data_IF_229680061835
#
_entry.id   IF_229680061835
#
_cell.length_a   1.000
_cell.length_b   1.000
_cell.length_c   1.000
_cell.angle_alpha   90.00
_cell.angle_beta   90.00
_cell.angle_gamma   90.00
#
_symmetry.space_group_name_H-M   'P 1'
#
loop_
_entity.id
_entity.type
_entity.pdbx_description
1 polymer ?
#
# COMPACT_ATOMS: atom_id res chain seq x y z
N UNK A 1 2.87 -7.88 -16.80
CA UNK A 1 3.55 -7.01 -17.01
C UNK A 1 4.68 -7.60 -16.20
N UNK A 2 6.25 -7.35 -15.77
CA UNK A 2 7.08 -7.42 -14.80
C UNK A 2 7.49 -6.16 -14.45
N UNK A 3 7.78 -5.74 -12.96
CA UNK A 3 8.47 -4.78 -12.49
C UNK A 3 9.54 -5.28 -11.60
N UNK A 4 10.67 -4.42 -11.23
CA UNK A 4 11.23 -4.39 -10.52
C UNK A 4 11.47 -3.60 -9.20
N UNK A 5 11.38 -4.10 -8.24
CA UNK A 5 10.92 -3.64 -7.02
C UNK A 5 12.39 -3.41 -6.44
N UNK A 6 13.08 -2.00 -6.28
CA UNK A 6 14.37 -2.15 -5.33
C UNK A 6 13.97 -1.63 -3.49
N UNK A 7 14.49 -2.50 -2.60
CA UNK A 7 14.41 -2.05 -1.32
C UNK A 7 15.75 -2.09 -1.02
N UNK A 8 16.52 -1.78 -0.25
CA UNK A 8 17.61 -1.69 0.81
C UNK A 8 17.84 -2.98 1.38
N UNK A 9 16.52 -3.17 2.33
CA UNK A 9 15.78 -3.92 3.19
C UNK A 9 14.49 -4.69 3.01
N UNK A 10 14.78 -6.30 2.81
CA UNK A 10 13.68 -6.92 2.15
C UNK A 10 12.82 -7.36 3.44
N UNK A 11 11.55 -6.98 4.18
CA UNK A 11 11.01 -7.10 5.15
C UNK A 11 10.06 -8.15 4.38
N UNK A 12 9.07 -9.26 5.90
CA UNK A 12 7.87 -9.42 5.21
C UNK A 12 6.55 -8.47 5.10
N UNK A 13 6.61 -7.53 5.90
CA UNK A 13 5.69 -6.24 5.45
C UNK A 13 5.61 -5.44 4.32
N UNK A 14 7.33 -5.26 3.63
CA UNK A 14 6.69 -4.76 2.63
C UNK A 14 6.85 -6.05 1.32
N UNK A 15 7.20 -7.21 1.58
CA UNK A 15 6.89 -8.31 0.42
C UNK A 15 5.20 -8.40 0.04
N UNK A 16 4.57 -8.41 1.68
CA UNK A 16 2.87 -8.47 1.74
C UNK A 16 2.11 -7.52 1.23
N UNK A 17 2.59 -6.04 1.42
CA UNK A 17 2.18 -5.15 1.12
C UNK A 17 2.19 -4.58 -0.94
N UNK A 18 3.06 -4.86 -1.18
CA UNK A 18 3.79 -5.08 -2.38
C UNK A 18 3.46 -6.16 -3.42
N UNK A 19 3.15 -6.90 -2.81
CA UNK A 19 2.67 -8.45 -3.53
C UNK A 19 0.95 -7.88 -3.71
N UNK A 20 0.83 -7.81 -2.37
CA UNK A 20 -0.96 -7.32 -2.37
C UNK A 20 -1.66 -6.69 -3.27
N UNK A 21 -0.64 -4.79 -3.30
CA UNK A 21 -0.99 -3.87 -4.87
C UNK A 21 -0.90 -3.95 -5.70
N UNK A 22 0.70 -4.79 -5.89
CA UNK A 22 1.15 -5.13 -7.30
C UNK A 22 0.19 -6.26 -8.25
N UNK A 23 0.35 -7.82 -7.24
CA UNK A 23 -0.33 -8.78 -8.02
C UNK A 23 -1.23 -8.98 -7.69
N UNK A 24 -1.84 -9.20 -6.21
CA UNK A 24 -3.84 -8.94 -6.16
C UNK A 24 -4.66 -8.21 -6.94
N UNK A 25 -4.21 -6.89 -6.55
CA UNK A 25 -5.01 -5.97 -7.13
C UNK A 25 -4.74 -4.92 -8.68
N UNK A 26 -3.56 -4.84 -9.01
CA UNK A 26 -2.91 -4.31 -10.14
C UNK A 26 -2.58 -5.77 -11.06
N UNK A 27 -3.00 -7.06 -11.07
CA UNK A 27 -2.43 -8.26 -11.87
C UNK A 27 -0.92 -8.32 -12.55
N UNK A 28 -0.26 -7.48 -11.93
CA UNK A 28 1.39 -7.24 -11.93
C UNK A 28 2.29 -8.54 -11.29
N UNK A 29 3.34 -9.01 -12.37
CA UNK A 29 4.28 -9.81 -11.60
C UNK A 29 5.56 -8.54 -10.89
N UNK A 30 6.31 -8.99 -9.97
CA UNK A 30 6.83 -8.42 -9.51
C UNK A 30 7.99 -9.10 -9.01
N UNK A 31 9.40 -8.79 -9.42
CA UNK A 31 10.80 -9.10 -8.65
C UNK A 31 11.18 -7.88 -7.26
N UNK A 32 11.66 -8.55 -6.60
CA UNK A 32 12.03 -7.83 -5.71
C UNK A 32 13.68 -8.19 -5.55
N UNK A 33 14.70 -6.73 -5.59
CA UNK A 33 16.07 -6.62 -5.23
C UNK A 33 17.01 -5.85 -4.66
N UNK A 34 17.54 -6.30 -3.82
CA UNK A 34 18.36 -5.04 -2.92
C UNK A 34 19.92 -5.09 -3.67
N UNK A 35 19.99 -5.71 -5.13
CA UNK A 35 21.05 -5.24 -5.87
C UNK A 35 21.19 -4.12 -7.11
N UNK A 36 21.24 -2.64 -6.35
CA UNK A 36 21.56 -1.22 -6.83
C UNK A 36 21.60 -1.15 -8.60
N UNK A 37 23.22 -2.15 -8.75
CA UNK A 37 23.42 -2.51 -9.98
C UNK A 37 22.75 -3.42 -11.24
N UNK A 38 21.84 -4.41 -10.62
CA UNK A 38 20.92 -5.07 -11.19
C UNK A 38 19.95 -4.11 -11.56
N UNK A 39 19.42 -3.08 -10.81
CA UNK A 39 18.08 -2.82 -10.70
C UNK A 39 18.25 -1.56 -11.91
N UNK A 40 19.56 -0.66 -11.76
CA UNK A 40 20.18 0.55 -12.64
C UNK A 40 20.29 0.25 -13.64
N UNK A 41 20.32 -1.31 -14.07
CA UNK A 41 20.70 -2.27 -15.12
C UNK A 41 19.25 -2.27 -16.59
N UNK A 42 18.40 -3.33 -15.18
CA UNK A 42 17.15 -3.46 -16.00
C UNK A 42 16.01 -2.61 -16.77
N UNK A 43 15.98 -3.08 -17.86
CA UNK A 43 15.39 -2.48 -18.68
C UNK A 43 13.58 -2.51 -18.29
N UNK A 44 12.99 -3.81 -17.45
CA UNK A 44 11.94 -3.36 -17.02
C UNK A 44 11.39 -2.23 -16.34
N UNK A 45 10.40 -2.10 -16.11
CA UNK A 45 9.53 -0.74 -15.41
C UNK A 45 10.32 -1.11 -13.79
N UNK A 46 11.21 0.30 -13.49
CA UNK A 46 11.92 0.30 -12.24
C UNK A 46 11.04 1.28 -11.19
N UNK A 47 10.72 0.50 -9.78
CA UNK A 47 10.39 1.11 -8.57
C UNK A 47 10.97 0.83 -7.39
N UNK A 48 11.82 2.01 -6.75
CA UNK A 48 12.63 2.07 -5.82
C UNK A 48 11.52 2.71 -4.78
N UNK A 49 11.31 1.60 -3.21
CA UNK A 49 11.30 2.22 -1.91
C UNK A 49 12.38 1.91 -1.12
N UNK A 50 12.34 3.14 -0.61
CA UNK A 50 13.22 3.85 0.47
C UNK A 50 13.49 5.26 0.90
N UNK A 51 15.06 5.33 1.18
CA UNK A 51 15.42 6.81 1.67
C UNK A 51 15.55 8.01 0.73
N UNK A 52 16.32 7.57 -0.21
CA UNK A 52 16.73 8.35 -1.68
C UNK A 52 16.12 7.42 -2.54
N UNK A 53 15.94 8.21 -4.23
CA UNK A 53 15.98 7.44 -5.72
C UNK A 53 17.79 6.96 -5.78
N UNK A 54 17.42 5.97 -6.43
CA UNK A 54 19.07 5.83 -6.89
C UNK A 54 18.77 5.95 -9.07
N UNK A 55 18.19 6.61 -9.23
CA UNK A 55 17.96 7.34 -10.61
C UNK A 55 17.07 7.85 -11.13
N UNK A 56 16.71 7.73 -12.02
CA UNK A 56 15.09 8.60 -12.86
C UNK A 56 13.88 6.98 -12.62
N UNK A 57 14.23 6.37 -11.57
CA UNK A 57 12.99 5.07 -12.04
C UNK A 57 11.38 6.32 -11.21
N UNK A 58 10.63 5.26 -11.09
CA UNK A 58 9.47 5.95 -10.22
C UNK A 58 9.92 5.29 -8.48
N UNK A 59 9.96 6.48 -7.96
CA UNK A 59 10.61 6.42 -6.32
C UNK A 59 9.39 6.68 -5.65
N UNK A 60 9.34 5.73 -4.51
CA UNK A 60 8.58 5.86 -3.74
C UNK A 60 9.17 5.81 -1.99
N UNK A 61 9.08 6.85 -1.52
CA UNK A 61 9.97 7.65 -0.01
C UNK A 61 9.17 6.41 1.00
N UNK A 62 10.07 5.97 2.34
CA UNK A 62 9.42 5.18 2.68
C UNK A 62 9.57 5.84 4.04
N UNK A 63 8.75 4.59 5.12
CA UNK A 63 8.59 5.34 6.50
C UNK A 63 8.75 4.11 7.47
N UNK A 64 8.97 4.44 8.52
CA UNK A 64 9.81 2.78 9.54
C UNK A 64 9.03 2.00 9.72
N UNK A 65 7.33 1.91 9.35
CA UNK A 65 6.55 1.13 9.73
C UNK A 65 6.86 0.03 9.20
N UNK A 66 7.40 -0.22 7.64
CA UNK A 66 7.33 -1.51 6.71
C UNK A 66 8.63 -2.17 7.41
N UNK A 67 9.45 -1.69 7.81
CA UNK A 67 10.99 -1.79 8.26
C UNK A 67 10.78 -2.76 9.67
N UNK A 68 9.98 -2.28 10.78
CA UNK A 68 9.81 -3.35 11.49
C UNK A 68 9.43 -4.43 12.25
N UNK A 69 9.37 -4.99 13.07
CA UNK A 69 9.17 -6.47 12.97
C UNK A 69 7.87 -6.39 14.24
N UNK A 70 7.79 -5.45 15.18
CA UNK A 70 7.02 -5.58 16.14
C UNK A 70 5.72 -4.30 15.66
N UNK A 71 4.88 -4.53 16.39
CA UNK A 71 3.71 -3.85 16.65
C UNK A 71 3.55 -2.87 17.79
N UNK A 72 3.76 -1.24 17.81
CA UNK A 72 4.21 -0.29 18.28
C UNK A 72 3.42 0.81 18.44
N UNK A 73 2.74 1.62 19.08
CA UNK A 73 2.67 2.91 19.41
C UNK A 73 3.34 3.65 18.06
N UNK A 74 2.12 4.64 17.23
CA UNK A 74 2.89 5.58 16.12
C UNK A 74 2.05 6.56 16.58
N UNK A 75 2.99 7.81 16.39
CA UNK A 75 2.44 9.19 16.51
C UNK A 75 1.92 9.41 14.87
N UNK A 76 1.12 9.26 14.43
CA UNK A 76 0.88 9.16 13.16
C UNK A 76 0.34 10.85 12.69
N UNK A 77 1.40 11.26 12.04
CA UNK A 77 0.57 12.85 11.49
C UNK A 77 0.08 12.39 9.64
N UNK A 78 -0.45 13.52 9.75
CA UNK A 78 -1.52 13.69 8.24
C UNK A 78 -1.40 14.73 7.71
N UNK A 79 -1.70 14.55 6.20
CA UNK A 79 -1.86 16.02 5.50
C UNK A 79 -2.86 15.80 4.51
N UNK A 80 -3.37 16.59 4.01
CA UNK A 80 -4.88 16.75 2.97
C UNK A 80 -4.24 15.79 1.99
N UNK A 81 -5.20 15.55 1.45
CA UNK A 81 -4.91 14.74 -0.11
C UNK A 81 -6.26 14.91 -1.06
N UNK A 82 -6.92 16.16 -1.54
CA UNK A 82 -8.12 16.25 -1.99
C UNK A 82 -9.25 16.13 -0.96
N UNK A 83 -10.69 15.31 -0.90
CA UNK A 83 -11.42 15.74 0.02
C UNK A 83 -11.21 14.87 1.66
N UNK A 84 -9.59 14.23 1.24
CA UNK A 84 -9.64 13.12 2.58
C UNK A 84 -8.05 13.40 3.31
N UNK A 85 -7.86 12.94 4.51
CA UNK A 85 -6.39 12.74 5.12
C UNK A 85 -5.49 11.67 4.68
N UNK A 86 -4.03 11.82 4.51
CA UNK A 86 -3.59 10.72 4.49
C UNK A 86 -2.33 10.64 5.34
N UNK A 87 -1.96 9.48 5.46
CA UNK A 87 -0.78 9.40 6.79
C UNK A 87 0.56 9.20 6.01
N UNK A 88 1.22 9.35 7.29
CA UNK A 88 2.85 8.99 7.13
C UNK A 88 3.21 10.33 5.62
N UNK A 89 3.26 11.43 6.10
CA UNK A 89 3.54 12.13 4.96
C UNK A 89 5.08 11.95 4.46
N UNK A 90 5.50 12.32 3.41
CA UNK A 90 6.51 12.41 2.87
C UNK A 90 7.16 13.07 1.95
N UNK A 91 8.53 13.72 1.69
CA UNK A 91 8.71 14.88 0.87
C UNK A 91 9.72 13.53 -0.29
N UNK A 92 9.66 14.63 -1.74
CA UNK A 92 10.66 14.41 -2.81
C UNK A 92 9.97 12.08 -3.05
N UNK A 93 9.06 11.94 -3.19
CA UNK A 93 8.33 10.80 -3.79
C UNK A 93 7.31 10.89 -4.48
N UNK A 94 6.88 9.96 -5.47
CA UNK A 94 6.11 9.74 -6.43
C UNK A 94 4.56 10.22 -5.83
N UNK A 95 4.17 10.23 -4.38
CA UNK A 95 3.25 10.30 -3.78
C UNK A 95 3.39 11.53 -2.33
N UNK A 96 2.70 12.16 -2.12
CA UNK A 96 3.12 13.27 -0.92
C UNK A 96 3.16 12.29 0.40
N UNK A 97 2.96 11.32 0.53
CA UNK A 97 2.43 9.97 1.37
C UNK A 97 3.25 8.90 1.04
N UNK A 98 3.96 7.75 2.28
CA UNK A 98 3.91 6.72 2.20
C UNK A 98 2.61 5.33 2.01
N UNK A 99 2.49 5.63 0.66
CA UNK A 99 1.15 4.82 0.26
C UNK A 99 1.17 3.61 0.65
N UNK A 100 2.73 2.73 0.75
CA UNK A 100 2.65 1.48 1.22
C UNK A 100 2.68 0.85 3.09
N UNK A 101 3.07 2.43 3.25
CA UNK A 101 3.11 2.66 4.63
C UNK A 101 1.70 2.66 5.10
N UNK A 102 0.69 3.68 4.50
CA UNK A 102 -0.80 3.49 4.88
C UNK A 102 -0.93 3.08 4.32
N UNK A 103 -1.14 1.86 2.82
CA UNK A 103 -1.98 0.57 3.20
C UNK A 103 -1.52 -0.66 3.71
N UNK A 104 -0.56 -0.81 4.34
CA UNK A 104 -0.26 -1.65 5.33
C UNK A 104 -0.92 -1.54 6.29
N UNK A 105 -1.11 -0.19 6.93
CA UNK A 105 -1.27 0.14 8.44
C UNK A 105 -3.05 -0.05 8.39
N UNK A 106 -3.45 0.74 7.30
CA UNK A 106 -5.22 -0.06 6.87
C UNK A 106 -5.62 -1.40 6.73
N UNK A 107 -5.03 -2.13 5.84
CA UNK A 107 -5.20 -3.44 5.23
C UNK A 107 -5.24 -4.17 6.46
N UNK A 108 -4.14 -4.03 7.43
CA UNK A 108 -3.83 -5.28 8.69
C UNK A 108 -4.17 -4.50 10.01
N UNK A 109 -5.20 -3.72 9.86
CA UNK A 109 -5.95 -2.82 10.62
C UNK A 109 -5.02 -3.09 12.55
N UNK A 110 -4.07 -2.33 11.93
CA UNK A 110 -2.35 -2.25 12.75
C UNK A 110 -3.50 -1.66 14.25
N UNK A 111 -3.97 -0.65 13.92
CA UNK A 111 -4.77 0.02 14.98
C UNK A 111 -5.66 -0.72 16.31
N UNK A 112 -6.53 -1.70 15.56
CA UNK A 112 -7.20 -3.07 16.53
C UNK A 112 -6.15 -3.48 17.22
N UNK A 113 -4.78 -4.09 16.88
CA UNK A 113 -4.03 -4.41 17.54
C UNK A 113 -3.54 -4.05 18.93
N UNK A 114 -3.02 -2.54 18.56
CA UNK A 114 -2.60 -1.85 19.56
C UNK A 114 -3.77 -1.44 20.71
N UNK A 115 -4.91 -1.35 20.34
CA UNK A 115 -6.35 -1.08 21.13
C UNK A 115 -6.38 -2.65 21.77
N UNK A 116 -6.55 -3.90 21.34
CA UNK A 116 -6.50 -5.00 22.01
C UNK A 116 -5.69 -5.18 23.11
N UNK A 117 -4.02 -4.75 23.13
CA UNK A 117 -3.11 -4.45 24.14
C UNK A 117 -3.49 -3.87 25.15
N UNK A 118 -4.85 -2.47 24.80
CA UNK A 118 -4.49 -1.71 26.46
C UNK A 118 -5.87 -1.99 26.82
N UNK A 119 -6.82 -2.53 26.14
CA UNK A 119 -8.37 -2.44 26.45
C UNK A 119 -8.90 -3.72 26.18
N UNK A 120 -10.18 -4.27 27.14
CA UNK A 120 -10.64 -5.73 26.19
C UNK A 120 -11.96 -5.40 25.41
N UNK A 121 -12.07 -3.95 25.32
CA UNK A 121 -13.17 -3.19 24.80
C UNK A 121 -13.45 -3.35 22.93
N UNK A 122 -14.38 -4.24 22.68
CA UNK A 122 -14.57 -3.72 21.28
C UNK A 122 -14.04 -2.83 20.53
N UNK A 123 -13.29 -2.74 19.55
CA UNK A 123 -13.13 -1.93 18.81
C UNK A 123 -14.11 -0.88 17.75
N UNK A 124 -14.31 0.11 18.29
CA UNK A 124 -15.64 0.94 17.46
C UNK A 124 -15.20 1.60 16.37
N UNK A 125 -15.72 1.17 15.31
CA UNK A 125 -15.27 1.94 13.83
C UNK A 125 -14.99 3.71 13.97
N UNK A 126 -15.94 4.14 14.53
CA UNK A 126 -16.44 5.43 15.00
C UNK A 126 -14.91 6.37 15.68
N UNK A 127 -13.67 5.44 16.31
CA UNK A 127 -12.69 5.14 16.78
C UNK A 127 -11.21 4.98 16.15
N UNK A 128 -11.65 4.68 14.36
CA UNK A 128 -10.94 4.41 13.90
C UNK A 128 -9.92 5.35 12.81
N UNK A 129 -8.86 5.26 12.36
CA UNK A 129 -8.49 6.08 11.65
C UNK A 129 -8.71 6.30 10.34
N UNK A 130 -9.71 5.29 10.11
CA UNK A 130 -10.33 5.32 8.66
C UNK A 130 -11.65 6.15 8.26
N UNK A 131 -11.93 6.23 9.85
CA UNK A 131 -13.44 7.23 10.08
C UNK A 131 -12.74 9.31 10.38
N UNK A 132 -12.05 9.27 11.26
CA UNK A 132 -10.91 9.73 11.29
C UNK A 132 -10.71 10.85 10.09
N UNK A 133 -9.78 9.90 9.23
CA UNK A 133 -9.51 10.51 7.86
C UNK A 133 -10.36 10.08 6.87
N UNK A 134 -11.76 10.29 6.94
CA UNK A 134 -13.07 10.24 6.06
C UNK A 134 -12.56 9.51 4.94
N UNK A 135 -12.32 8.27 4.82
CA UNK A 135 -11.27 7.39 4.29
C UNK A 135 -12.87 5.72 4.51
N UNK A 136 -13.43 5.76 5.29
CA UNK A 136 -13.84 4.47 5.75
C UNK A 136 -14.97 4.46 4.88
N UNK A 137 -15.30 4.30 4.24
CA UNK A 137 -16.63 4.75 3.29
C UNK A 137 -16.15 4.19 1.93
N UNK A 138 -14.65 4.19 1.64
CA UNK A 138 -13.72 4.68 0.17
C UNK A 138 -13.20 2.96 0.05
N UNK A 139 -13.19 2.45 -1.02
CA UNK A 139 -11.93 1.37 -1.59
C UNK A 139 -10.62 2.10 -1.48
N UNK A 140 -10.49 2.71 -0.45
CA UNK A 140 -9.03 3.46 -0.69
C UNK A 140 -8.08 2.93 -0.69
N UNK A 141 -7.20 1.37 -0.50
CA UNK A 141 -6.60 1.25 -1.10
C UNK A 141 -6.66 0.64 -2.59
N UNK A 142 -7.53 0.45 -3.28
CA UNK A 142 -8.09 0.34 -5.01
C UNK A 142 -7.84 1.45 -5.30
N UNK A 143 -8.30 2.21 -5.13
CA UNK A 143 -8.11 3.70 -5.65
C UNK A 143 -6.51 4.18 -5.52
N UNK A 144 -5.86 3.88 -4.35
CA UNK A 144 -4.30 4.19 -4.26
C UNK A 144 -3.06 3.44 -5.50
N UNK A 145 -3.89 2.32 -5.12
CA UNK A 145 -3.35 1.10 -6.79
C UNK A 145 -3.39 1.31 -8.03
N UNK A 146 -4.93 2.27 -8.35
CA UNK A 146 -4.98 2.74 -9.85
C UNK A 146 -4.96 3.98 -9.79
N UNK A 147 -4.53 4.81 -8.48
CA UNK A 147 -3.12 6.15 -8.86
C UNK A 147 -1.40 5.36 -8.99
N UNK A 148 -0.75 4.79 -8.13
CA UNK A 148 0.20 3.87 -8.53
C UNK A 148 -0.06 3.63 -10.27
N UNK A 149 -0.66 2.57 -10.80
CA UNK A 149 -0.88 2.71 -12.74
C UNK A 149 -1.14 3.70 -13.47
N UNK A 150 -1.80 4.74 -12.22
CA UNK A 150 -1.86 6.13 -13.55
C UNK A 150 -0.23 6.43 -13.52
N UNK A 151 0.39 6.59 -12.22
CA UNK A 151 2.04 7.21 -12.16
C UNK A 151 2.92 6.21 -13.20
N UNK A 152 2.93 5.00 -13.28
CA UNK A 152 3.26 3.84 -14.07
C UNK A 152 3.44 4.20 -15.30
N UNK A 153 1.80 4.54 -15.60
CA UNK A 153 1.59 4.57 -17.23
C UNK A 153 2.02 5.83 -17.75
N UNK A 154 2.02 7.19 -17.39
CA UNK A 154 2.40 8.34 -17.30
C UNK A 154 3.81 8.50 -17.42
N UNK A 155 5.12 7.79 -16.85
CA UNK A 155 6.06 7.21 -17.21
C UNK A 155 6.68 6.33 -18.52
N UNK A 156 5.26 5.23 -18.37
CA UNK A 156 6.09 4.40 -19.60
C UNK A 156 4.43 3.81 -19.89
N UNK A 157 4.33 4.74 -21.22
CA UNK A 157 3.09 4.37 -21.81
C UNK A 157 2.79 3.29 -22.96
N UNK A 158 4.23 2.83 -22.86
CA UNK A 158 3.85 0.89 -23.45
C UNK A 158 3.39 0.36 -23.12
N UNK A 159 3.10 0.41 -21.59
CA UNK A 159 3.14 -0.73 -20.48
C UNK A 159 1.76 -0.82 -20.24
N UNK A 160 0.60 -2.37 -20.75
CA UNK A 160 -0.30 -2.46 -20.52
C UNK A 160 -0.35 -3.15 -19.46
N UNK A 161 -1.43 -3.28 -18.10
CA UNK A 161 -1.58 -4.32 -17.14
C UNK A 161 -2.93 -4.52 -17.76
N UNK A 162 -3.65 -6.19 -17.29
CA UNK A 162 -3.87 -7.07 -17.42
C UNK A 162 -5.54 -6.10 -16.79
N UNK A 163 -6.52 -6.47 -17.69
CA UNK A 163 -7.60 -5.90 -17.61
C UNK A 163 -8.61 -6.11 -15.74
N UNK A 164 -9.15 -5.86 -15.42
CA UNK A 164 -10.13 -6.54 -14.18
C UNK A 164 -11.38 -6.82 -14.46
N UNK A 165 -11.50 -7.60 -14.91
CA UNK A 165 -13.16 -7.63 -15.33
C UNK A 165 -14.03 -8.18 -13.87
N UNK A 166 -14.81 -7.20 -13.50
CA UNK A 166 -15.66 -7.55 -12.09
C UNK A 166 -16.21 -8.35 -12.41
N UNK A 167 -16.34 -9.50 -11.37
CA UNK A 167 -17.03 -10.69 -10.95
C UNK A 167 -17.62 -10.60 -9.96
N UNK A 168 -19.36 -10.42 -9.57
CA UNK A 168 -19.50 -10.19 -8.40
C UNK A 168 -19.92 -11.54 -7.31
N UNK A 169 -19.10 -12.11 -6.77
CA UNK A 169 -18.55 -13.74 -6.05
C UNK A 169 -19.55 -13.12 -4.88
N UNK A 170 -20.47 -13.48 -4.59
CA UNK A 170 -21.17 -12.84 -2.94
C UNK A 170 -20.51 -14.32 -2.06
N UNK A 171 -20.02 -13.94 -1.32
CA UNK A 171 -19.27 -15.12 -0.10
C UNK A 171 -20.26 -15.30 0.95
N UNK A 172 -21.31 -15.06 1.07
CA UNK A 172 -22.12 -15.75 2.07
C UNK A 172 -23.61 -15.40 1.55
N UNK A 173 -24.31 -16.90 1.36
CA UNK A 173 -25.56 -17.44 1.25
C UNK A 173 -25.84 -17.86 2.50
N UNK A 174 -26.49 -17.17 2.75
CA UNK A 174 -27.50 -17.82 4.20
C UNK A 174 -28.82 -18.37 3.94
N UNK A 175 -28.51 -19.14 2.90
CA UNK A 175 -30.34 -20.31 3.70
C UNK A 175 -30.41 -20.51 4.82
N UNK A 176 -30.75 -19.52 5.31
CA UNK A 176 -31.28 -19.75 7.09
C UNK A 176 -33.02 -19.90 6.63
N UNK A 177 -33.24 -21.51 6.88
CA UNK A 177 -34.71 -21.39 6.74
C UNK A 177 -35.15 -21.15 8.66
N UNK A 178 -36.12 -20.96 9.06
CA UNK A 178 -36.54 -20.61 10.31
C UNK A 178 -37.14 -22.48 10.79
N UNK A 179 -36.79 -22.62 11.97
CA UNK A 179 -37.59 -23.42 12.17
C UNK A 179 -38.58 -22.82 13.64
#
# INVERSE_FOLDING_TARGET
MHLIIFSSVLTPRIKYIFNFIFKEILRAEIEFTGNSQYFLQSQHVKISYGEQPLGDEIFFKSTSILFSNKVIELNIKTIPFGEYQVPFPVASSALPFDVFAASFFIVTRYEEYLHQQKNDEEFKAISSYQYKWKVLDRPIIDEWALLIKNIIRKKHPTVNFADKNFSSKPCINFSITPN
#
